data_IF_301805773088
#
_entry.id   IF_301805773088
#
_cell.length_a   1.000
_cell.length_b   1.000
_cell.length_c   1.000
_cell.angle_alpha   90.00
_cell.angle_beta   90.00
_cell.angle_gamma   90.00
#
_symmetry.space_group_name_H-M   'P 1'
#
loop_
_entity.id
_entity.type
_entity.pdbx_description
1 polymer ?
#
# COMPACT_ATOMS: atom_id res chain seq x y z
N UNK A 1 27.55 50.07 10.01
CA UNK A 1 27.14 48.76 10.22
C UNK A 1 27.34 47.78 9.03
N UNK A 2 28.47 47.23 9.14
CA UNK A 2 29.41 46.03 8.02
C UNK A 2 28.16 44.88 7.50
N UNK A 3 28.05 45.39 6.07
CA UNK A 3 27.18 44.15 5.73
C UNK A 3 28.13 42.72 5.29
N UNK A 4 28.24 41.75 6.36
CA UNK A 4 28.94 40.90 6.67
C UNK A 4 28.12 39.68 6.09
N UNK A 5 27.41 39.77 5.02
CA UNK A 5 26.64 38.75 4.41
C UNK A 5 27.63 37.48 3.81
N UNK A 6 28.15 36.97 5.27
CA UNK A 6 28.99 35.89 4.89
C UNK A 6 28.40 35.21 4.06
N UNK A 7 29.23 34.65 2.69
CA UNK A 7 29.39 33.30 1.90
C UNK A 7 28.50 32.57 2.45
N UNK A 8 27.48 31.99 1.97
CA UNK A 8 26.64 30.96 2.16
C UNK A 8 27.48 29.89 1.56
N UNK A 9 28.38 28.65 1.98
CA UNK A 9 29.40 27.80 1.26
C UNK A 9 27.99 26.64 0.84
N UNK A 10 28.17 26.85 -0.62
CA UNK A 10 27.64 25.90 -1.50
C UNK A 10 27.51 24.51 -1.22
N UNK A 11 27.72 23.94 0.52
CA UNK A 11 28.25 22.69 0.36
C UNK A 11 27.40 22.76 1.84
N UNK A 12 26.69 23.52 1.65
CA UNK A 12 26.04 23.60 2.80
C UNK A 12 24.81 22.25 3.38
N UNK A 13 24.93 21.81 3.93
CA UNK A 13 23.82 20.34 4.24
C UNK A 13 22.49 20.96 4.16
N UNK A 14 21.85 21.76 4.53
CA UNK A 14 20.66 22.71 4.65
C UNK A 14 20.23 22.73 3.27
N UNK A 15 21.48 23.22 2.30
CA UNK A 15 20.88 23.62 0.87
C UNK A 15 20.50 22.17 -0.17
N UNK A 16 21.57 21.33 0.62
CA UNK A 16 21.28 19.36 -0.17
C UNK A 16 20.22 18.89 0.70
N UNK A 17 19.82 19.41 1.66
CA UNK A 17 18.56 18.91 2.10
C UNK A 17 17.24 19.65 1.68
N UNK A 18 17.49 20.71 1.39
CA UNK A 18 16.24 21.63 0.56
C UNK A 18 16.36 20.81 -1.24
N UNK A 19 17.16 20.93 -1.66
CA UNK A 19 17.41 20.25 -2.83
C UNK A 19 16.48 18.77 -3.18
N UNK A 20 16.97 18.11 -1.98
CA UNK A 20 16.32 16.83 -2.33
C UNK A 20 15.02 17.08 -1.72
N UNK A 21 14.62 17.70 -0.56
CA UNK A 21 13.35 17.81 -0.32
C UNK A 21 12.10 18.21 -1.81
N UNK A 22 12.97 19.65 -2.52
CA UNK A 22 12.16 19.82 -3.91
C UNK A 22 12.03 18.94 -4.60
N UNK A 23 13.24 17.50 -4.95
CA UNK A 23 13.15 16.56 -5.99
C UNK A 23 12.03 15.30 -5.22
N UNK A 24 12.14 15.04 -4.07
CA UNK A 24 11.16 14.19 -3.37
C UNK A 24 9.48 15.33 -4.10
N UNK A 25 9.74 16.52 -4.08
CA UNK A 25 8.03 16.97 -3.96
C UNK A 25 7.63 17.15 -5.56
N UNK A 26 9.07 17.05 -6.39
CA UNK A 26 8.55 17.19 -7.86
C UNK A 26 8.11 15.56 -8.61
N UNK A 27 8.58 14.96 -7.95
CA UNK A 27 8.47 13.36 -8.16
C UNK A 27 6.84 12.82 -7.35
N UNK A 28 6.22 12.64 -8.45
CA UNK A 28 5.00 11.75 -7.73
C UNK A 28 5.49 10.62 -7.39
N UNK A 29 6.16 9.90 -6.34
CA UNK A 29 6.47 9.07 -5.68
C UNK A 29 5.34 8.17 -5.08
N UNK A 30 4.52 9.40 -4.58
CA UNK A 30 3.05 8.40 -4.16
C UNK A 30 2.71 7.63 -5.24
N UNK A 31 1.90 8.33 -6.30
CA UNK A 31 1.34 7.45 -7.34
C UNK A 31 2.32 5.87 -8.08
N UNK A 32 3.75 6.26 -8.02
CA UNK A 32 4.66 5.54 -8.73
C UNK A 32 4.68 4.25 -7.27
N UNK A 33 4.06 4.03 -5.78
CA UNK A 33 4.10 3.72 -4.95
C UNK A 33 2.87 2.61 -5.23
N UNK A 34 1.71 3.32 -4.99
CA UNK A 34 0.31 2.90 -5.45
C UNK A 34 -0.03 2.17 -6.32
N UNK A 35 0.60 2.51 -7.97
CA UNK A 35 0.01 1.83 -8.90
C UNK A 35 1.14 0.70 -9.50
N UNK A 36 1.50 0.26 -8.78
CA UNK A 36 2.46 -0.91 -8.82
C UNK A 36 1.32 -2.12 -7.99
N UNK A 37 0.06 -2.95 -8.85
CA UNK A 37 0.01 -3.61 -8.78
C UNK A 37 0.53 -4.66 -9.17
N UNK A 38 1.86 -5.45 -7.98
CA UNK A 38 2.81 -6.38 -8.07
C UNK A 38 1.82 -7.50 -8.63
N UNK A 39 2.35 -8.36 -9.64
CA UNK A 39 1.78 -9.05 -10.06
C UNK A 39 2.26 -9.90 -9.80
N UNK A 40 2.18 -11.24 -8.45
CA UNK A 40 2.70 -11.98 -7.76
C UNK A 40 2.70 -12.67 -8.76
N UNK A 41 3.41 -13.75 -8.58
CA UNK A 41 3.96 -15.15 -9.73
C UNK A 41 2.77 -16.41 -8.83
N UNK A 42 2.10 -17.02 -9.26
CA UNK A 42 1.15 -18.36 -8.81
C UNK A 42 2.15 -18.79 -7.29
N UNK A 43 3.11 -19.22 -7.54
CA UNK A 43 4.50 -19.61 -6.42
C UNK A 43 4.70 -18.75 -5.69
N UNK A 44 4.35 -17.21 -6.13
CA UNK A 44 4.73 -16.23 -4.72
C UNK A 44 3.44 -16.51 -4.05
N UNK A 45 2.66 -15.98 -4.22
CA UNK A 45 0.71 -16.13 -3.95
C UNK A 45 1.18 -17.50 -2.94
N UNK A 46 1.69 -18.40 -3.88
CA UNK A 46 1.16 -19.77 -2.83
C UNK A 46 1.99 -19.27 -1.65
N UNK A 47 3.34 -19.06 -1.26
CA UNK A 47 4.03 -18.61 -0.35
C UNK A 47 3.55 -17.06 0.82
N UNK A 48 2.81 -16.35 -0.43
CA UNK A 48 2.67 -15.04 0.93
C UNK A 48 1.42 -15.75 1.07
N UNK A 49 0.23 -16.19 0.67
CA UNK A 49 -1.12 -16.54 0.78
C UNK A 49 -1.02 -17.85 2.23
N UNK A 50 -1.61 -17.18 3.38
CA UNK A 50 -1.22 -18.28 4.66
C UNK A 50 -2.84 -19.11 4.05
N UNK A 51 -2.50 -20.58 3.76
CA UNK A 51 -3.79 -21.73 3.30
C UNK A 51 -4.37 -21.82 3.95
N UNK A 52 -4.16 -21.88 5.43
CA UNK A 52 -5.12 -21.97 6.71
C UNK A 52 -6.01 -20.88 6.74
N UNK A 53 -5.79 -20.07 6.67
CA UNK A 53 -6.80 -18.84 6.60
C UNK A 53 -6.92 -18.16 6.04
N UNK A 54 -6.66 -18.58 4.37
CA UNK A 54 -7.47 -18.72 3.25
C UNK A 54 -8.91 -19.80 3.11
N UNK A 55 -8.19 -21.25 3.72
CA UNK A 55 -9.22 -22.28 3.93
C UNK A 55 -10.41 -21.76 4.88
N UNK A 56 -10.26 -21.03 5.98
CA UNK A 56 -11.15 -20.44 6.88
C UNK A 56 -11.85 -19.73 6.39
N UNK A 57 -11.17 -18.78 5.54
CA UNK A 57 -12.60 -17.74 4.84
C UNK A 57 -13.16 -18.39 4.00
N UNK A 58 -12.49 -19.34 2.91
CA UNK A 58 -13.73 -19.76 2.39
C UNK A 58 -14.56 -20.73 2.99
N UNK A 59 -14.51 -21.28 4.16
CA UNK A 59 -15.52 -22.41 5.09
C UNK A 59 -16.48 -20.97 5.30
N UNK A 60 -16.32 -20.14 6.11
CA UNK A 60 -16.91 -19.20 7.17
C UNK A 60 -18.05 -18.90 5.73
N UNK A 61 -17.47 -18.17 4.75
CA UNK A 61 -18.27 -18.06 3.35
C UNK A 61 -19.66 -19.44 2.97
N UNK A 62 -19.13 -20.72 2.47
CA UNK A 62 -19.75 -21.60 2.71
C UNK A 62 -20.92 -21.97 3.55
N UNK A 63 -20.67 -21.52 4.76
CA UNK A 63 -21.23 -21.65 5.70
C UNK A 63 -22.19 -20.49 5.87
N UNK A 64 -21.69 -19.05 5.50
CA UNK A 64 -22.84 -18.06 5.57
C UNK A 64 -23.58 -18.09 4.23
N UNK A 65 -23.65 -18.83 2.80
CA UNK A 65 -23.78 -18.87 1.42
C UNK A 65 -25.35 -20.01 2.35
N UNK A 66 -25.10 -21.20 2.51
CA UNK A 66 -25.91 -22.32 2.98
C UNK A 66 -26.78 -21.57 3.95
N UNK A 67 -26.39 -20.78 4.66
CA UNK A 67 -27.76 -19.84 5.96
C UNK A 67 -28.53 -19.40 5.13
N UNK A 68 -27.46 -18.43 4.46
CA UNK A 68 -28.50 -17.93 3.82
C UNK A 68 -29.90 -18.18 2.83
N UNK A 69 -28.74 -19.54 2.08
CA UNK A 69 -30.20 -20.14 0.88
C UNK A 69 -31.20 -21.30 1.93
N UNK A 70 -30.67 -21.58 3.06
CA UNK A 70 -31.91 -22.13 3.83
C UNK A 70 -32.68 -20.84 4.44
N UNK A 71 -32.46 -19.84 4.87
CA UNK A 71 -33.59 -18.52 5.26
C UNK A 71 -34.91 -18.31 3.93
N UNK A 72 -33.85 -18.60 3.12
CA UNK A 72 -34.52 -18.31 1.96
C UNK A 72 -35.46 -18.99 1.11
N UNK A 73 -35.55 -20.18 1.61
CA UNK A 73 -36.32 -21.27 1.26
C UNK A 73 -37.27 -21.71 2.38
N UNK A 74 -37.18 -20.96 3.55
CA UNK A 74 -38.11 -21.10 4.78
C UNK A 74 -39.08 -19.95 4.22
N UNK A 75 -38.75 -18.53 3.38
CA UNK A 75 -39.86 -18.01 2.95
C UNK A 75 -40.61 -18.45 1.87
N UNK A 76 -40.53 -19.15 1.47
CA UNK A 76 -41.39 -20.07 0.02
C UNK A 76 -42.46 -20.85 0.92
N UNK A 77 -42.20 -21.46 2.14
CA UNK A 77 -43.21 -22.11 2.44
C UNK A 77 -44.85 -21.05 3.43
#
# INVERSE_FOLDING_TARGET
>A
MNDNKKSLDTNSSAENVEQHLQELEKADYERLYYSQEQTFSADELANTINERRLNELMAQSDEFLSGLNSEIEDFDE
#
